data_IF_566499929365
#
_entry.id   IF_566499929365
#
_cell.length_a   1.000
_cell.length_b   1.000
_cell.length_c   1.000
_cell.angle_alpha   90.00
_cell.angle_beta   90.00
_cell.angle_gamma   90.00
#
_symmetry.space_group_name_H-M   'P 1'
#
loop_
_entity.id
_entity.type
_entity.pdbx_description
1 polymer ?
#
# COMPACT_ATOMS: atom_id res chain seq x y z
N UNK A 1 -27.76 17.34 -15.53
CA UNK A 1 -26.21 17.33 -15.24
C UNK A 1 -25.22 17.85 -16.37
N UNK A 2 -24.28 18.51 -15.42
CA UNK A 2 -23.40 19.23 -16.28
C UNK A 2 -22.24 18.16 -16.61
N UNK A 3 -21.92 17.94 -18.11
CA UNK A 3 -21.24 17.45 -18.32
C UNK A 3 -20.25 18.25 -19.42
N UNK A 4 -18.78 17.72 -19.43
CA UNK A 4 -18.31 18.56 -20.68
C UNK A 4 -18.07 17.69 -21.57
N UNK A 5 -18.03 18.17 -22.72
CA UNK A 5 -18.31 17.74 -23.87
C UNK A 5 -17.11 18.46 -25.22
N UNK A 6 -16.50 17.34 -25.31
CA UNK A 6 -15.54 17.81 -26.40
C UNK A 6 -15.20 17.22 -27.37
N UNK A 7 -15.27 17.87 -28.82
CA UNK A 7 -15.37 17.46 -30.35
C UNK A 7 -13.79 16.97 -30.90
N UNK A 8 -14.18 16.73 -31.73
CA UNK A 8 -13.02 16.01 -32.58
C UNK A 8 -11.77 16.70 -32.82
N UNK A 9 -12.54 18.26 -32.96
CA UNK A 9 -11.50 19.52 -32.63
C UNK A 9 -10.76 20.24 -31.72
N UNK A 10 -11.54 19.42 -30.55
CA UNK A 10 -10.55 19.62 -29.65
C UNK A 10 -11.72 21.23 -28.71
N UNK A 11 -12.77 21.80 -29.56
CA UNK A 11 -13.61 22.59 -28.59
C UNK A 11 -14.54 22.07 -27.53
N UNK A 12 -13.83 22.60 -26.01
CA UNK A 12 -14.89 22.12 -25.22
C UNK A 12 -16.03 22.49 -25.27
N UNK A 13 -17.41 22.15 -24.89
CA UNK A 13 -18.46 22.47 -24.67
C UNK A 13 -19.38 22.40 -23.02
N UNK A 14 -19.61 22.78 -22.56
CA UNK A 14 -20.32 22.66 -21.29
C UNK A 14 -21.78 23.02 -21.44
N UNK A 15 -22.43 21.05 -21.48
CA UNK A 15 -23.62 21.07 -21.53
C UNK A 15 -24.29 20.81 -20.55
N UNK A 16 -25.80 20.78 -20.36
CA UNK A 16 -26.53 20.24 -19.71
C UNK A 16 -26.80 18.85 -20.31
N UNK A 17 -26.57 17.42 -20.62
CA UNK A 17 -27.26 16.53 -21.07
C UNK A 17 -28.46 15.85 -20.83
N UNK A 18 -29.51 15.50 -20.63
CA UNK A 18 -30.22 14.65 -20.20
C UNK A 18 -29.62 13.15 -20.85
N UNK A 19 -30.57 12.47 -19.42
CA UNK A 19 -30.21 10.85 -19.83
C UNK A 19 -30.26 10.38 -20.87
N UNK A 20 -31.63 10.65 -20.96
CA UNK A 20 -32.27 10.06 -22.31
C UNK A 20 -31.91 10.74 -23.74
N UNK A 21 -31.05 11.55 -23.65
CA UNK A 21 -30.94 12.46 -24.72
C UNK A 21 -29.34 11.67 -25.05
N UNK A 22 -28.32 11.17 -23.71
CA UNK A 22 -27.12 9.88 -24.36
C UNK A 22 -28.25 8.77 -24.67
N UNK A 23 -28.87 8.41 -23.99
CA UNK A 23 -29.62 6.67 -24.58
C UNK A 23 -30.13 6.83 -26.39
N UNK A 24 -30.56 8.01 -26.60
CA UNK A 24 -31.16 7.85 -27.69
C UNK A 24 -29.97 7.87 -29.10
N UNK A 25 -28.58 9.33 -27.96
CA UNK A 25 -28.02 9.58 -29.74
C UNK A 25 -26.75 8.07 -29.99
N UNK A 26 -27.02 7.51 -28.71
CA UNK A 26 -25.74 6.59 -28.86
C UNK A 26 -26.13 5.31 -28.59
N UNK A 27 -27.87 4.88 -28.85
CA UNK A 27 -28.04 3.85 -28.88
C UNK A 27 -27.83 2.96 -27.43
N UNK A 28 -26.80 3.19 -26.07
CA UNK A 28 -26.81 2.32 -25.17
C UNK A 28 -28.23 2.30 -24.04
N UNK A 29 -28.30 1.19 -23.62
CA UNK A 29 -29.11 0.91 -22.66
C UNK A 29 -29.45 1.77 -21.27
N UNK A 30 -30.23 1.93 -20.95
CA UNK A 30 -29.94 3.06 -19.27
C UNK A 30 -28.78 2.24 -18.14
N UNK A 31 -29.03 1.18 -17.81
CA UNK A 31 -28.77 0.19 -17.15
C UNK A 31 -26.81 -0.09 -17.68
N UNK A 32 -26.91 0.26 -18.96
CA UNK A 32 -25.21 -0.09 -19.28
C UNK A 32 -24.42 0.93 -18.40
N UNK A 33 -25.61 2.26 -18.25
CA UNK A 33 -24.53 3.97 -18.05
C UNK A 33 -24.29 3.88 -16.41
N UNK A 34 -24.85 2.72 -16.13
CA UNK A 34 -24.28 2.84 -14.65
C UNK A 34 -23.39 3.13 -13.79
N UNK A 35 -22.17 2.18 -14.59
CA UNK A 35 -20.68 2.56 -14.07
C UNK A 35 -20.45 4.54 -14.36
N UNK A 36 -20.86 4.81 -15.22
CA UNK A 36 -21.11 6.33 -15.05
C UNK A 36 -21.36 6.93 -14.06
N UNK A 37 -22.39 6.44 -13.26
CA UNK A 37 -23.53 6.96 -12.57
C UNK A 37 -23.57 6.97 -11.40
N UNK A 38 -22.61 5.49 -11.09
CA UNK A 38 -22.35 5.12 -9.79
C UNK A 38 -21.11 5.95 -8.81
N UNK A 39 -21.84 5.88 -7.65
CA UNK A 39 -20.51 6.47 -6.91
C UNK A 39 -19.23 5.15 -6.91
N UNK A 40 -19.66 4.16 -6.95
CA UNK A 40 -18.54 2.72 -7.52
C UNK A 40 -17.70 3.46 -8.12
N UNK A 41 -16.26 3.39 -7.78
CA UNK A 41 -15.08 3.30 -8.50
C UNK A 41 -14.21 2.25 -9.21
N UNK A 42 -15.12 1.44 -8.99
CA UNK A 42 -14.22 0.25 -9.73
C UNK A 42 -14.39 0.37 -11.45
N UNK A 43 -12.87 -0.17 -11.78
CA UNK A 43 -12.49 0.36 -12.93
C UNK A 43 -13.59 -0.69 -14.69
N UNK A 44 -13.87 0.11 -14.79
CA UNK A 44 -14.73 -0.70 -16.48
C UNK A 44 -14.97 -0.42 -17.32
N UNK A 45 -14.49 -1.18 -18.92
CA UNK A 45 -14.40 -0.08 -20.10
C UNK A 45 -15.11 -1.24 -20.62
N UNK A 46 -16.27 -0.77 -21.47
CA UNK A 46 -16.88 -2.14 -22.93
C UNK A 46 -17.38 -0.84 -23.73
N UNK A 47 -17.55 -1.32 -24.88
CA UNK A 47 -18.32 -0.81 -26.08
C UNK A 47 -19.78 -1.54 -26.04
N UNK A 48 -20.28 -0.31 -26.41
CA UNK A 48 -21.88 -0.52 -26.14
C UNK A 48 -22.98 0.21 -27.24
N UNK A 49 -23.85 0.08 -28.46
CA UNK A 49 -24.20 0.46 -29.33
C UNK A 49 -23.21 1.37 -30.12
N UNK A 50 -22.89 2.69 -30.23
CA UNK A 50 -22.36 3.42 -30.85
C UNK A 50 -21.26 4.63 -30.00
N UNK A 51 -20.92 3.77 -28.50
CA UNK A 51 -20.54 4.17 -27.96
C UNK A 51 -19.17 3.93 -26.68
N UNK A 52 -17.97 4.40 -26.51
CA UNK A 52 -17.52 3.21 -25.27
C UNK A 52 -17.80 4.09 -24.06
N UNK A 53 -18.09 3.03 -23.34
CA UNK A 53 -18.05 3.30 -21.78
C UNK A 53 -16.75 3.19 -21.24
N UNK A 54 -16.29 4.38 -20.52
CA UNK A 54 -14.82 4.23 -20.10
C UNK A 54 -15.35 4.35 -18.41
N UNK A 55 -14.49 3.84 -17.68
CA UNK A 55 -15.03 4.30 -15.62
C UNK A 55 -13.27 4.34 -15.57
N UNK A 56 -12.89 4.93 -15.03
CA UNK A 56 -11.46 4.64 -13.94
C UNK A 56 -11.17 5.67 -13.51
N UNK A 57 -12.63 5.60 -12.27
CA UNK A 57 -12.31 5.97 -10.84
C UNK A 57 -12.94 7.76 -11.15
N UNK A 58 -11.80 8.66 -11.23
CA UNK A 58 -12.35 10.21 -11.34
C UNK A 58 -13.07 10.25 -12.80
N UNK A 59 -11.63 9.82 -13.83
CA UNK A 59 -12.60 9.73 -15.36
C UNK A 59 -13.33 8.78 -15.98
N UNK A 60 -14.52 9.57 -15.93
CA UNK A 60 -15.93 8.75 -16.34
C UNK A 60 -15.60 9.70 -17.88
N UNK A 61 -16.05 8.65 -18.88
CA UNK A 61 -15.73 9.13 -19.74
C UNK A 61 -17.53 8.07 -21.06
N UNK A 62 -17.71 9.08 -21.78
CA UNK A 62 -18.50 8.21 -23.06
C UNK A 62 -18.37 8.93 -24.23
N UNK A 63 -17.54 8.11 -25.25
CA UNK A 63 -16.63 8.33 -26.24
C UNK A 63 -17.47 7.86 -27.36
N UNK A 64 -17.69 8.24 -28.37
CA UNK A 64 -18.20 8.43 -29.70
C UNK A 64 -16.98 8.45 -31.11
N UNK A 65 -17.71 8.08 -32.44
CA UNK A 65 -16.54 7.99 -32.98
C UNK A 65 -16.40 10.24 -33.24
N UNK A 66 -16.93 11.03 -32.83
CA UNK A 66 -16.97 12.48 -33.14
C UNK A 66 -16.74 13.28 -31.76
N UNK A 67 -16.84 12.56 -31.08
CA UNK A 67 -17.13 13.69 -29.59
C UNK A 67 -17.01 12.60 -28.64
N UNK A 68 -16.44 13.31 -27.36
CA UNK A 68 -16.40 12.65 -25.79
C UNK A 68 -17.40 13.21 -24.69
N UNK A 69 -18.06 12.94 -23.71
CA UNK A 69 -18.71 12.98 -22.55
C UNK A 69 -17.71 13.10 -21.30
N UNK A 70 -17.15 13.89 -21.06
CA UNK A 70 -16.63 13.51 -19.29
C UNK A 70 -17.78 14.03 -18.15
N UNK A 71 -18.13 12.91 -17.73
CA UNK A 71 -18.79 13.21 -16.08
C UNK A 71 -17.90 13.32 -15.33
N UNK A 72 -18.34 13.04 -13.98
CA UNK A 72 -17.63 13.78 -12.62
C UNK A 72 -17.59 15.69 -12.53
N UNK A 73 -17.84 16.13 -13.39
CA UNK A 73 -18.02 17.75 -13.76
C UNK A 73 -17.81 18.57 -11.98
N UNK A 74 -17.80 17.99 -11.14
CA UNK A 74 -18.07 18.28 -9.51
C UNK A 74 -16.36 18.07 -9.04
N UNK A 75 -15.50 17.35 -9.92
CA UNK A 75 -13.69 17.22 -9.80
C UNK A 75 -13.11 18.39 -10.51
N UNK A 76 -12.18 19.32 -9.22
CA UNK A 76 -11.43 20.13 -10.15
C UNK A 76 -10.63 19.12 -11.29
N UNK A 77 -9.68 18.28 -11.21
CA UNK A 77 -9.18 17.78 -12.23
C UNK A 77 -9.75 17.02 -12.95
N UNK A 78 -11.11 17.16 -12.95
CA UNK A 78 -11.62 16.84 -14.59
C UNK A 78 -11.69 18.09 -15.51
N UNK A 79 -11.84 19.79 -14.12
CA UNK A 79 -12.37 20.73 -14.67
C UNK A 79 -11.39 21.43 -15.50
N UNK A 80 -10.11 21.19 -15.00
CA UNK A 80 -8.56 22.14 -15.07
C UNK A 80 -7.64 21.33 -15.58
N UNK A 81 -7.61 19.50 -15.41
CA UNK A 81 -6.36 18.91 -15.82
C UNK A 81 -6.94 18.30 -16.84
N UNK A 82 -7.51 17.14 -17.18
CA UNK A 82 -8.18 16.07 -18.25
C UNK A 82 -8.89 17.11 -19.04
N UNK A 83 -10.32 17.90 -19.00
CA UNK A 83 -10.91 18.19 -20.15
C UNK A 83 -9.69 19.30 -20.98
N UNK A 84 -8.68 19.96 -20.57
CA UNK A 84 -8.40 21.14 -20.80
C UNK A 84 -7.15 20.56 -21.76
N UNK A 85 -6.73 19.16 -21.24
CA UNK A 85 -5.52 18.06 -21.49
C UNK A 85 -5.97 17.65 -22.74
N UNK A 86 -7.09 16.77 -22.70
CA UNK A 86 -7.55 16.15 -23.69
C UNK A 86 -8.22 16.75 -25.11
N UNK A 87 -8.24 17.97 -24.61
CA UNK A 87 -8.70 19.02 -25.52
C UNK A 87 -7.36 19.43 -26.66
N UNK A 88 -6.16 19.61 -25.82
CA UNK A 88 -4.94 19.61 -26.73
C UNK A 88 -4.65 18.37 -26.75
N UNK A 89 -4.59 17.47 -26.62
CA UNK A 89 -4.10 16.15 -27.36
C UNK A 89 -4.70 15.94 -28.91
N UNK A 90 -6.44 15.95 -28.32
CA UNK A 90 -6.93 15.56 -30.01
C UNK A 90 -6.96 16.91 -30.92
N UNK A 91 -6.30 17.96 -30.83
CA UNK A 91 -5.79 18.90 -31.43
C UNK A 91 -4.20 19.54 -32.30
N UNK A 92 -3.43 18.07 -31.56
CA UNK A 92 -2.15 17.68 -32.14
C UNK A 92 -2.41 17.36 -33.85
N UNK A 93 -1.71 17.98 -34.43
CA UNK A 93 -1.14 17.51 -36.05
C UNK A 93 -0.88 16.41 -36.61
N UNK A 94 -0.81 15.31 -35.25
CA UNK A 94 -0.43 13.89 -35.48
C UNK A 94 -1.40 13.36 -35.87
N UNK A 95 -2.63 13.01 -36.84
CA UNK A 95 -3.66 12.25 -36.44
C UNK A 95 -3.61 11.00 -36.72
N UNK A 96 -2.84 10.06 -36.01
CA UNK A 96 -2.12 8.63 -36.73
C UNK A 96 -3.34 7.52 -36.45
N UNK A 97 -3.95 7.85 -35.19
CA UNK A 97 -5.28 7.27 -34.26
C UNK A 97 -6.68 7.65 -34.67
N UNK A 98 -7.13 6.88 -34.98
CA UNK A 98 -8.77 7.42 -35.06
C UNK A 98 -8.94 7.79 -33.31
N UNK A 99 -10.51 8.85 -33.23
CA UNK A 99 -10.34 9.22 -32.68
C UNK A 99 -10.91 9.17 -31.26
N UNK A 100 -11.75 7.94 -31.41
CA UNK A 100 -11.82 7.14 -30.20
C UNK A 100 -10.46 6.79 -29.66
N UNK A 101 -9.85 5.90 -29.76
CA UNK A 101 -8.38 5.68 -29.62
C UNK A 101 -7.45 6.66 -29.25
N UNK A 102 -7.78 7.83 -29.52
CA UNK A 102 -6.50 9.03 -29.04
C UNK A 102 -7.12 9.53 -27.49
N UNK A 103 -8.76 9.47 -27.22
CA UNK A 103 -9.19 9.79 -25.96
C UNK A 103 -9.12 8.36 -25.57
N UNK A 104 -8.78 6.88 -25.10
CA UNK A 104 -8.39 6.00 -25.06
C UNK A 104 -6.95 6.09 -24.18
N UNK A 105 -6.14 6.19 -25.17
CA UNK A 105 -5.04 6.22 -24.88
C UNK A 105 -4.85 7.66 -24.01
N UNK A 106 -5.27 9.02 -24.25
CA UNK A 106 -5.28 10.06 -22.90
C UNK A 106 -5.35 9.59 -21.96
N UNK A 107 -6.65 8.82 -22.05
CA UNK A 107 -7.33 8.69 -20.52
C UNK A 107 -6.31 7.41 -19.69
N UNK A 108 -5.98 6.65 -20.20
CA UNK A 108 -4.78 5.38 -19.84
C UNK A 108 -3.40 6.59 -19.19
N UNK A 109 -3.07 6.91 -19.88
CA UNK A 109 -1.77 8.14 -20.13
C UNK A 109 -1.66 8.71 -18.62
N UNK A 110 -3.11 9.40 -18.90
CA UNK A 110 -3.32 10.22 -17.88
C UNK A 110 -3.51 9.82 -16.47
N UNK A 111 -4.50 8.37 -16.41
CA UNK A 111 -4.31 7.55 -15.21
C UNK A 111 -3.28 6.93 -14.34
N UNK A 112 -2.25 6.70 -15.57
CA UNK A 112 -1.21 5.71 -15.07
C UNK A 112 -0.03 6.72 -14.75
N UNK A 113 0.26 8.19 -15.15
CA UNK A 113 0.79 9.19 -14.52
C UNK A 113 0.47 9.27 -13.34
N UNK A 114 -0.75 9.51 -12.58
CA UNK A 114 -1.24 9.55 -11.61
C UNK A 114 -0.75 8.30 -10.77
N UNK A 115 -1.01 7.00 -11.15
CA UNK A 115 -0.63 6.10 -10.33
C UNK A 115 0.77 5.94 -10.42
N UNK A 116 1.88 6.61 -10.96
CA UNK A 116 2.78 6.81 -10.80
C UNK A 116 3.49 7.39 -9.63
N UNK A 117 2.91 8.63 -9.78
CA UNK A 117 3.33 9.72 -8.91
C UNK A 117 2.81 9.33 -7.42
N UNK A 118 1.52 8.43 -7.49
CA UNK A 118 0.90 8.17 -6.11
C UNK A 118 2.35 7.25 -5.43
N UNK A 119 2.68 5.92 -6.67
CA UNK A 119 3.55 4.69 -5.94
C UNK A 119 4.82 5.59 -5.84
N UNK A 120 5.75 6.38 -6.59
CA UNK A 120 6.84 7.34 -6.07
C UNK A 120 6.67 8.03 -4.55
N UNK A 121 5.64 8.64 -4.23
CA UNK A 121 4.87 9.10 -2.74
C UNK A 121 5.14 8.47 -2.02
N UNK A 122 4.64 6.82 -2.41
CA UNK A 122 4.65 6.16 -1.04
C UNK A 122 5.55 5.04 -0.98
N UNK A 123 6.54 5.01 -1.97
CA UNK A 123 8.05 4.55 -1.79
C UNK A 123 8.73 5.56 -0.93
N UNK A 124 8.89 6.70 -1.45
CA UNK A 124 9.75 7.76 -0.27
C UNK A 124 9.20 7.81 0.76
N UNK A 125 7.74 7.58 1.22
CA UNK A 125 7.57 7.68 2.68
C UNK A 125 8.02 6.54 3.54
N UNK A 126 7.38 5.26 2.58
CA UNK A 126 8.05 4.31 3.48
C UNK A 126 9.48 3.78 3.10
N UNK A 127 10.46 4.14 2.63
CA UNK A 127 12.10 3.94 2.66
C UNK A 127 12.23 4.93 3.82
N UNK A 128 11.96 5.87 3.84
CA UNK A 128 12.36 7.37 4.84
C UNK A 128 11.80 6.59 6.09
N UNK A 129 10.57 5.53 6.21
CA UNK A 129 10.27 5.44 7.59
C UNK A 129 10.83 4.02 7.87
N UNK A 130 11.36 3.29 6.66
CA UNK A 130 11.81 1.97 7.22
C UNK A 130 13.37 2.23 7.74
N UNK A 131 14.25 3.23 7.16
CA UNK A 131 15.42 3.86 7.78
C UNK A 131 15.18 4.15 9.27
N UNK A 132 14.15 4.60 9.39
CA UNK A 132 13.86 5.55 11.09
C UNK A 132 13.86 4.33 12.02
N UNK A 133 13.21 3.50 11.40
CA UNK A 133 12.47 2.29 12.50
C UNK A 133 13.60 1.32 12.61
N UNK A 134 14.52 1.27 11.65
CA UNK A 134 15.88 0.39 11.59
C UNK A 134 16.58 0.86 13.22
N UNK A 135 16.54 1.83 13.26
CA UNK A 135 17.99 3.03 13.67
C UNK A 135 17.05 3.23 15.54
N UNK A 136 15.81 3.40 15.35
CA UNK A 136 14.92 3.69 16.91
C UNK A 136 13.43 2.90 16.18
N UNK A 137 12.87 1.91 17.17
CA UNK A 137 11.82 1.56 16.52
C UNK A 137 10.89 1.92 18.31
N UNK A 138 10.41 3.07 17.98
CA UNK A 138 8.78 3.97 18.74
C UNK A 138 7.47 3.34 18.79
N UNK A 139 6.44 2.88 19.49
CA UNK A 139 5.37 2.51 18.98
C UNK A 139 4.70 3.62 17.97
N UNK A 140 4.93 4.61 17.52
CA UNK A 140 4.56 5.35 16.39
C UNK A 140 4.97 5.71 15.48
N UNK A 141 6.16 5.11 15.19
CA UNK A 141 7.34 4.89 14.45
C UNK A 141 6.45 3.58 13.44
N UNK A 142 6.07 2.47 13.86
CA UNK A 142 5.58 1.15 14.29
C UNK A 142 3.88 1.33 13.33
N UNK A 143 3.13 2.30 14.32
CA UNK A 143 1.67 3.11 13.72
C UNK A 143 1.68 3.54 12.61
N UNK A 144 2.53 4.25 12.11
CA UNK A 144 3.21 4.75 11.14
C UNK A 144 3.22 3.93 10.03
N UNK A 145 4.01 2.66 10.02
CA UNK A 145 4.21 1.66 8.98
C UNK A 145 3.08 1.04 8.75
N UNK A 146 2.07 0.39 9.91
CA UNK A 146 0.57 0.02 9.37
C UNK A 146 0.15 0.83 8.21
N UNK A 147 0.18 1.83 9.20
CA UNK A 147 -0.85 3.07 8.23
C UNK A 147 -0.54 3.07 6.82
N UNK A 148 0.97 3.21 6.26
CA UNK A 148 1.85 3.16 5.06
C UNK A 148 1.47 1.56 4.61
N UNK A 149 1.60 0.35 5.16
CA UNK A 149 0.82 -1.20 4.80
C UNK A 149 -0.27 -0.83 4.04
N UNK A 150 -1.11 -0.21 4.63
CA UNK A 150 -2.26 -0.07 4.39
C UNK A 150 -2.93 0.58 3.36
N UNK A 151 -2.13 1.26 2.82
CA UNK A 151 -2.05 2.06 1.95
C UNK A 151 -1.76 1.56 0.64
N UNK A 152 -0.45 0.91 1.10
CA UNK A 152 -0.16 0.26 -0.61
C UNK A 152 -1.26 -0.50 -0.66
N UNK A 153 -1.61 -1.32 0.48
CA UNK A 153 -2.73 -2.08 -0.08
C UNK A 153 -3.57 -1.97 -0.63
N UNK A 154 -4.27 -0.54 -0.04
CA UNK A 154 -5.47 -0.26 -0.80
C UNK A 154 -4.97 0.80 -2.27
N UNK A 155 -3.74 0.66 -2.66
CA UNK A 155 -3.34 1.66 -3.89
C UNK A 155 -3.01 -0.28 -4.38
N UNK A 156 -3.02 -1.37 -4.26
CA UNK A 156 -2.63 -2.78 -4.87
C UNK A 156 -3.90 -2.97 -5.39
N UNK A 157 -5.06 -2.91 -4.65
CA UNK A 157 -6.13 -3.28 -5.17
C UNK A 157 -6.58 -2.68 -6.70
N UNK A 158 -6.61 -1.00 -6.29
CA UNK A 158 -6.97 -0.18 -7.33
C UNK A 158 -6.18 -0.12 -8.32
N UNK A 159 -4.89 -1.22 -8.43
CA UNK A 159 -4.03 -1.00 -9.68
C UNK A 159 -4.56 -2.73 -10.62
N UNK A 160 -4.76 -3.40 -9.14
CA UNK A 160 -5.66 -4.73 -9.76
C UNK A 160 -7.25 -4.50 -10.55
N UNK A 161 -7.53 -3.76 -10.05
CA UNK A 161 -9.06 -2.75 -10.76
C UNK A 161 -8.94 -2.44 -12.27
N UNK A 162 -7.79 -1.60 -12.23
CA UNK A 162 -7.40 -1.84 -13.30
C UNK A 162 -6.75 -2.33 -14.33
N UNK A 163 -6.07 -3.06 -13.89
CA UNK A 163 -5.55 -3.99 -14.85
C UNK A 163 -6.45 -4.76 -15.10
N UNK A 164 -7.64 -5.45 -14.22
CA UNK A 164 -8.32 -6.31 -15.02
C UNK A 164 -9.33 -6.02 -15.60
N UNK A 165 -9.85 -4.84 -15.52
CA UNK A 165 -10.91 -4.01 -16.67
C UNK A 165 -10.21 -4.00 -17.51
N UNK A 166 -8.71 -4.07 -17.71
CA UNK A 166 -8.19 -3.87 -19.44
C UNK A 166 -8.30 -4.99 -20.26
N UNK A 167 -7.69 -6.02 -19.36
CA UNK A 167 -7.62 -7.49 -19.65
C UNK A 167 -8.69 -7.96 -19.86
N UNK A 168 -9.73 -7.31 -19.09
CA UNK A 168 -10.98 -8.74 -20.18
C UNK A 168 -11.59 -7.59 -21.11
N UNK A 169 -11.08 -6.67 -21.78
CA UNK A 169 -11.15 -6.29 -23.03
C UNK A 169 -10.47 -7.07 -23.78
N UNK A 170 -8.67 -7.30 -23.10
CA UNK A 170 -7.50 -7.58 -24.17
C UNK A 170 -7.77 -8.96 -24.44
N UNK A 171 -8.88 -9.66 -23.91
CA UNK A 171 -8.55 -11.17 -23.72
C UNK A 171 -9.89 -11.52 -24.99
N UNK A 172 -10.46 -10.75 -25.35
CA UNK A 172 -11.92 -10.80 -26.50
C UNK A 172 -11.53 -9.86 -27.82
N UNK A 173 -11.14 -10.67 -28.66
CA UNK A 173 -10.72 -9.97 -30.34
C UNK A 173 -12.10 -9.18 -30.55
N UNK A 174 -13.31 -9.78 -30.01
CA UNK A 174 -14.32 -8.95 -30.65
C UNK A 174 -14.84 -7.74 -29.80
N UNK A 175 -14.42 -7.70 -28.60
CA UNK A 175 -14.39 -6.60 -27.68
C UNK A 175 -13.56 -5.36 -27.64
N UNK A 176 -12.20 -5.69 -28.03
CA UNK A 176 -11.18 -5.24 -28.74
C UNK A 176 -12.04 -4.53 -30.63
N UNK A 177 -12.53 -5.33 -30.89
CA UNK A 177 -13.43 -4.52 -31.73
C UNK A 177 -13.99 -3.83 -32.20
N UNK A 178 -15.13 -4.19 -30.92
CA UNK A 178 -16.15 -3.00 -31.02
C UNK A 178 -16.01 -1.32 -30.07
N UNK A 179 -14.41 -1.68 -29.83
CA UNK A 179 -13.72 -0.36 -29.80
C UNK A 179 -13.36 0.75 -30.44
N UNK A 180 -13.28 0.12 -31.92
CA UNK A 180 -12.85 0.78 -33.39
C UNK A 180 -13.96 1.38 -33.92
N UNK A 181 -14.89 2.56 -33.20
CA UNK A 181 -16.22 2.97 -33.71
C UNK A 181 -16.16 3.36 -34.85
N UNK A 182 -14.67 4.10 -35.36
CA UNK A 182 -14.96 4.85 -36.55
C UNK A 182 -14.62 3.94 -37.75
N UNK A 183 -13.74 2.89 -37.74
CA UNK A 183 -13.67 1.54 -38.41
C UNK A 183 -15.11 1.02 -38.52
N UNK A 184 -15.75 0.60 -37.80
CA UNK A 184 -17.21 -0.11 -37.70
C UNK A 184 -18.04 0.88 -38.37
N UNK A 185 -17.84 2.25 -38.69
CA UNK A 185 -18.67 3.39 -39.32
C UNK A 185 -18.47 2.81 -41.06
N UNK A 186 -17.23 2.40 -41.22
CA UNK A 186 -16.63 2.80 -42.46
C UNK A 186 -16.29 1.16 -43.46
N UNK A 187 -16.31 0.24 -42.62
CA UNK A 187 -16.27 -1.35 -43.19
C UNK A 187 -17.98 -1.64 -43.07
N UNK A 188 -17.59 -2.68 -43.83
CA UNK A 188 -19.00 -3.98 -44.05
C UNK A 188 -19.24 -5.13 -43.61
N UNK A 189 -17.94 -5.81 -43.11
CA UNK A 189 -17.00 -7.02 -42.50
C UNK A 189 -16.02 -6.92 -41.30
N UNK A 190 -16.64 -7.15 -40.27
CA UNK A 190 -16.16 -7.32 -38.92
C UNK A 190 -14.13 -7.74 -38.75
N UNK A 191 -14.22 -8.61 -39.78
CA UNK A 191 -12.67 -9.11 -40.32
C UNK A 191 -11.80 -8.32 -40.74
N UNK A 192 -12.11 -6.47 -41.23
CA UNK A 192 -11.77 -5.72 -41.84
C UNK A 192 -10.61 -4.76 -40.80
N UNK A 193 -11.45 -4.91 -39.56
CA UNK A 193 -10.93 -3.91 -38.75
C UNK A 193 -9.69 -4.61 -38.11
N UNK A 194 -8.86 -3.48 -37.91
CA UNK A 194 -7.96 -3.48 -37.61
C UNK A 194 -7.70 -3.14 -36.35
N UNK A 195 -6.83 -3.93 -35.27
CA UNK A 195 -7.27 -4.45 -33.61
C UNK A 195 -5.40 -3.99 -33.32
N UNK A 196 -4.73 -3.72 -34.24
CA UNK A 196 -3.44 -4.24 -33.75
C UNK A 196 -2.95 -2.72 -32.93
N UNK A 197 -3.52 -1.68 -33.51
CA UNK A 197 -3.56 0.00 -32.39
C UNK A 197 -3.72 -0.26 -31.35
N UNK A 198 -5.78 -0.64 -31.23
CA UNK A 198 -5.92 -1.31 -29.44
C UNK A 198 -5.28 -2.03 -28.66
N UNK A 199 -5.26 -2.78 -29.28
CA UNK A 199 -4.91 -4.13 -28.65
C UNK A 199 -2.64 -3.38 -27.96
N UNK A 200 -2.23 -2.51 -28.72
CA UNK A 200 -1.26 -1.92 -28.50
C UNK A 200 -1.30 -1.03 -27.27
N UNK A 201 -2.12 -0.28 -27.33
CA UNK A 201 -2.57 0.88 -26.04
C UNK A 201 -2.88 -0.03 -24.96
N UNK A 202 -4.21 -1.09 -25.18
CA UNK A 202 -3.97 -2.09 -24.06
C UNK A 202 -3.13 -3.08 -23.27
N UNK A 203 -1.88 -3.44 -23.84
CA UNK A 203 -0.59 -4.34 -23.74
C UNK A 203 -0.21 -3.09 -23.38
N UNK A 204 0.22 -1.92 -23.62
CA UNK A 204 0.76 -0.79 -23.11
C UNK A 204 0.17 0.08 -21.66
N UNK A 205 -0.95 0.00 -21.37
CA UNK A 205 -1.24 0.28 -19.93
C UNK A 205 -1.57 -1.04 -19.50
N UNK A 206 -1.90 -2.46 -19.33
CA UNK A 206 -1.42 -3.45 -18.59
C UNK A 206 -0.19 -3.63 -18.59
N UNK A 207 0.70 -3.53 -18.86
CA UNK A 207 2.25 -3.75 -18.59
C UNK A 207 3.02 -2.94 -18.03
N UNK A 208 2.43 -1.15 -18.29
CA UNK A 208 2.98 -0.47 -17.24
C UNK A 208 1.96 -0.95 -15.44
N UNK A 209 0.76 -1.29 -15.80
CA UNK A 209 0.68 -1.37 -14.30
C UNK A 209 1.45 -2.54 -13.33
N UNK A 210 1.29 -3.93 -13.97
CA UNK A 210 1.61 -5.12 -13.86
C UNK A 210 3.12 -4.73 -12.92
N UNK A 211 4.01 -3.54 -13.70
CA UNK A 211 5.53 -3.32 -13.51
C UNK A 211 5.19 -2.33 -12.24
N UNK A 212 4.29 -1.70 -11.99
CA UNK A 212 3.80 -0.97 -11.22
C UNK A 212 3.06 -1.88 -9.84
N UNK A 213 2.76 -2.84 -10.00
CA UNK A 213 2.20 -3.46 -9.27
C UNK A 213 3.48 -4.56 -8.37
N UNK A 214 4.40 -5.12 -9.31
CA UNK A 214 5.67 -5.41 -8.61
C UNK A 214 6.47 -4.92 -7.96
N UNK A 215 6.63 -3.35 -7.97
CA UNK A 215 7.35 -2.47 -7.40
C UNK A 215 6.47 -1.99 -5.82
N UNK A 216 5.23 -2.57 -6.05
CA UNK A 216 4.83 -1.73 -4.75
C UNK A 216 4.95 -3.62 -4.12
N UNK A 217 4.97 -4.46 -4.83
CA UNK A 217 4.74 -5.82 -4.15
C UNK A 217 6.31 -5.76 -3.63
N UNK A 218 7.35 -5.47 -3.73
CA UNK A 218 8.87 -5.33 -3.16
C UNK A 218 8.64 -4.79 -2.04
N UNK A 219 8.53 -3.14 -2.09
CA UNK A 219 8.01 -2.30 -0.82
C UNK A 219 7.15 -3.30 0.44
N UNK A 220 6.04 -3.45 0.18
CA UNK A 220 5.38 -4.26 1.10
C UNK A 220 5.99 -5.57 1.54
N UNK A 221 6.90 -6.41 1.33
CA UNK A 221 7.79 -7.18 1.25
C UNK A 221 8.99 -6.94 2.21
N UNK A 222 9.37 -5.81 2.07
CA UNK A 222 10.22 -5.17 2.53
C UNK A 222 9.67 -4.14 4.46
N UNK A 223 8.52 -3.91 4.16
CA UNK A 223 7.73 -3.26 5.40
C UNK A 223 7.86 -4.82 5.95
N UNK A 224 7.20 -5.85 5.92
CA UNK A 224 6.91 -6.76 6.14
C UNK A 224 8.01 -7.45 7.43
N UNK A 225 9.30 -7.87 6.47
CA UNK A 225 10.23 -8.13 6.87
C UNK A 225 10.98 -7.23 8.08
N UNK A 226 10.99 -5.76 7.59
CA UNK A 226 11.08 -5.34 8.90
C UNK A 226 10.23 -5.61 9.77
N UNK A 227 9.30 -5.52 10.30
CA UNK A 227 8.20 -5.75 11.01
C UNK A 227 8.40 -7.26 11.30
N UNK A 228 8.90 -7.73 10.90
CA UNK A 228 9.37 -9.23 11.85
C UNK A 228 10.87 -9.61 12.50
N UNK A 229 11.67 -8.45 11.88
CA UNK A 229 12.95 -8.41 12.71
C UNK A 229 12.49 -7.87 13.66
N UNK A 230 11.91 -6.27 13.83
CA UNK A 230 11.53 -5.96 14.99
C UNK A 230 10.79 -6.42 15.89
N UNK A 231 9.86 -7.40 15.84
CA UNK A 231 9.26 -8.62 16.43
C UNK A 231 10.51 -9.10 17.17
N UNK A 232 11.68 -9.81 16.42
CA UNK A 232 12.10 -10.83 16.84
C UNK A 232 13.04 -9.90 18.11
N UNK A 233 13.66 -8.55 17.80
CA UNK A 233 14.53 -7.90 18.84
C UNK A 233 13.90 -7.46 19.50
N UNK A 234 12.06 -7.81 19.71
CA UNK A 234 11.57 -7.06 21.07
C UNK A 234 11.88 -8.57 21.79
N UNK A 235 11.27 -9.92 21.02
CA UNK A 235 11.43 -10.77 21.91
C UNK A 235 12.94 -10.94 22.49
N UNK A 236 14.11 -10.81 21.76
CA UNK A 236 15.24 -11.04 22.08
C UNK A 236 15.68 -9.75 23.57
N UNK A 237 14.78 -8.80 23.29
CA UNK A 237 14.75 -7.70 24.70
C UNK A 237 14.12 -7.99 25.80
N UNK A 238 13.10 -9.03 25.32
CA UNK A 238 12.51 -9.57 26.49
C UNK A 238 12.96 -10.95 27.40
N UNK A 239 13.57 -11.61 26.76
CA UNK A 239 14.08 -12.31 27.05
C UNK A 239 15.40 -12.24 28.13
N UNK A 240 16.05 -11.25 27.21
CA UNK A 240 16.80 -10.52 28.15
C UNK A 240 16.75 -9.54 29.03
N UNK A 241 15.64 -9.17 29.35
CA UNK A 241 14.91 -8.97 30.71
C UNK A 241 15.00 -9.33 31.79
N UNK A 242 13.71 -10.95 31.40
CA UNK A 242 13.43 -12.02 32.39
C UNK A 242 14.84 -12.69 32.78
N UNK A 243 16.23 -12.51 32.16
CA UNK A 243 17.28 -13.35 32.31
C UNK A 243 17.48 -12.38 33.32
N UNK A 244 17.94 -10.82 33.34
CA UNK A 244 18.43 -9.85 34.66
C UNK A 244 17.60 -10.07 35.90
N UNK A 245 15.82 -10.21 35.65
CA UNK A 245 14.83 -10.53 36.48
C UNK A 245 15.43 -11.56 37.65
N UNK A 246 15.60 -12.95 36.83
CA UNK A 246 16.03 -14.27 37.12
C UNK A 246 17.38 -13.59 38.05
N UNK A 247 18.76 -13.52 37.87
CA UNK A 247 19.81 -12.60 38.73
C UNK A 247 19.38 -11.83 39.59
N UNK A 248 18.52 -11.19 39.38
CA UNK A 248 17.85 -10.04 40.64
C UNK A 248 17.54 -11.32 41.53
N UNK A 249 16.81 -12.11 41.39
CA UNK A 249 15.86 -12.60 42.48
C UNK A 249 16.65 -13.72 43.18
N UNK A 250 18.09 -13.98 42.12
CA UNK A 250 19.04 -15.30 42.53
C UNK A 250 19.57 -14.69 43.71
N UNK A 251 19.91 -13.17 44.01
CA UNK A 251 20.73 -12.69 44.46
C UNK A 251 20.09 -12.14 45.44
N UNK A 252 18.59 -11.71 45.58
CA UNK A 252 17.88 -11.59 47.18
C UNK A 252 17.65 -12.61 47.55
N UNK A 253 17.40 -14.00 46.86
CA UNK A 253 17.23 -15.14 47.50
C UNK A 253 18.21 -15.46 48.74
N UNK A 254 19.82 -14.68 48.06
CA UNK A 254 21.14 -15.28 49.01
C UNK A 254 21.12 -14.07 50.10
N UNK A 255 20.70 -13.01 49.75
CA UNK A 255 20.39 -12.42 50.69
C UNK A 255 19.20 -12.46 51.98
N UNK A 256 18.55 -13.47 51.42
CA UNK A 256 17.72 -13.30 52.32
C UNK A 256 17.63 -14.51 52.99
N UNK A 257 18.80 -15.45 52.74
CA UNK A 257 19.33 -15.94 53.97
C UNK A 257 20.13 -15.55 54.65
N UNK A 258 21.52 -14.79 54.61
CA UNK A 258 22.26 -14.00 55.19
C UNK A 258 21.26 -13.56 56.05
N UNK A 259 19.92 -12.85 55.74
CA UNK A 259 19.28 -11.93 56.90
C UNK A 259 18.62 -12.62 57.69
N UNK A 260 18.14 -14.19 57.51
CA UNK A 260 17.92 -15.00 58.27
C UNK A 260 18.91 -15.44 59.46
N UNK A 261 20.07 -15.57 58.94
CA UNK A 261 21.36 -15.72 60.15
C UNK A 261 21.35 -14.52 60.81
N UNK A 262 22.01 -13.44 60.26
CA UNK A 262 22.11 -12.22 60.70
C UNK A 262 21.00 -11.88 61.68
N UNK A 263 19.44 -12.28 61.29
CA UNK A 263 18.25 -11.95 62.30
C UNK A 263 18.34 -12.42 63.04
N UNK A 264 18.70 -14.20 63.19
CA UNK A 264 19.00 -14.90 64.77
C UNK A 264 19.96 -14.38 65.89
N UNK A 265 21.27 -14.16 65.46
CA UNK A 265 22.18 -13.52 66.06
C UNK A 265 22.15 -11.90 66.46
N UNK A 266 21.48 -11.33 65.80
CA UNK A 266 20.80 -9.79 66.46
C UNK A 266 19.61 -10.07 66.94
N UNK A 267 19.01 -10.94 67.71
CA UNK A 267 18.13 -11.57 68.42
C UNK A 267 18.73 -11.24 69.98
N UNK A 268 17.96 -10.52 70.69
CA UNK A 268 18.35 -10.66 72.31
C UNK A 268 17.80 -11.77 73.21
N UNK A 269 18.49 -12.36 72.87
CA UNK A 269 18.28 -13.79 73.41
C UNK A 269 19.56 -14.37 73.75
N UNK A 270 20.18 -14.69 75.08
CA UNK A 270 21.56 -15.07 75.69
C UNK A 270 22.04 -15.86 75.24
N UNK A 271 23.29 -15.98 74.13
CA UNK A 271 24.12 -16.42 73.41
C UNK A 271 25.02 -16.36 74.18
N UNK A 272 25.43 -17.61 74.27
CA UNK A 272 26.95 -17.60 75.24
C UNK A 272 28.39 -17.41 73.91
N UNK A 273 28.18 -16.65 72.76
CA UNK A 273 29.05 -16.15 71.71
C UNK A 273 29.07 -15.04 71.91
N UNK A 274 27.90 -14.59 72.76
CA UNK A 274 28.36 -12.41 72.32
C UNK A 274 29.46 -11.85 72.66
N UNK A 275 29.96 -12.04 73.76
CA UNK A 275 30.94 -11.70 74.29
C UNK A 275 32.70 -12.09 73.36
N UNK A 276 32.71 -13.08 72.65
CA UNK A 276 33.74 -13.71 72.08
C UNK A 276 34.02 -13.00 70.39
N UNK A 277 34.97 -12.16 70.47
CA UNK A 277 35.04 -11.59 69.52
C UNK A 277 35.18 -12.17 68.38
N UNK A 278 36.40 -13.10 68.30
CA UNK A 278 36.37 -14.02 66.81
C UNK A 278 35.30 -14.88 66.58
N UNK A 279 33.98 -15.18 67.09
CA UNK A 279 33.05 -15.37 66.83
C UNK A 279 32.11 -14.79 65.77
N UNK A 280 32.31 -13.71 66.16
CA UNK A 280 31.76 -12.51 64.77
C UNK A 280 32.78 -12.17 64.22
N UNK A 281 34.05 -12.10 64.50
CA UNK A 281 34.69 -12.04 62.07
C UNK A 281 34.86 -13.74 61.61
N UNK A 282 34.22 -14.63 62.54
CA UNK A 282 33.95 -16.17 61.67
C UNK A 282 32.98 -15.77 60.73
N UNK A 283 31.91 -15.34 61.68
CA UNK A 283 30.91 -15.41 61.23
C UNK A 283 30.82 -14.63 59.74
N UNK A 284 31.10 -13.18 59.79
CA UNK A 284 31.39 -12.41 58.92
C UNK A 284 32.01 -12.54 57.69
N UNK A 285 33.48 -13.70 58.47
CA UNK A 285 34.40 -14.27 57.39
C UNK A 285 33.63 -15.45 56.51
N UNK A 286 32.68 -16.72 56.89
CA UNK A 286 31.61 -17.20 56.60
C UNK A 286 30.78 -16.30 55.44
N UNK A 287 30.09 -15.38 56.04
CA UNK A 287 29.14 -14.60 55.06
C UNK A 287 29.57 -14.28 53.80
N UNK A 288 30.93 -13.93 53.71
CA UNK A 288 31.87 -13.14 52.80
C UNK A 288 32.11 -14.43 51.71
N UNK A 289 32.71 -15.17 52.37
CA UNK A 289 33.03 -16.23 51.70
C UNK A 289 32.13 -17.26 50.88
N UNK A 290 30.70 -17.49 51.55
CA UNK A 290 29.78 -17.93 50.96
C UNK A 290 29.38 -16.68 49.58
N UNK A 291 29.04 -15.60 50.36
CA UNK A 291 28.59 -15.44 49.07
C UNK A 291 29.71 -14.61 47.61
N UNK A 292 31.03 -14.31 47.60
CA UNK A 292 31.91 -14.81 47.07
C UNK A 292 31.94 -15.77 45.99
N UNK A 293 31.89 -16.99 46.51
CA UNK A 293 31.60 -18.58 46.12
C UNK A 293 30.60 -18.43 45.17
N UNK A 294 29.19 -18.21 46.13
CA UNK A 294 27.89 -18.22 45.05
C UNK A 294 27.95 -17.24 43.65
N UNK A 295 28.67 -15.96 43.30
CA UNK A 295 29.29 -15.36 42.22
C UNK A 295 30.21 -16.01 41.52
N UNK A 296 30.95 -16.45 41.78
CA UNK A 296 31.58 -17.44 40.90
C UNK A 296 30.87 -18.55 40.29
N UNK A 297 30.30 -18.98 41.22
CA UNK A 297 29.78 -20.31 40.63
C UNK A 297 28.43 -19.61 39.32
N UNK A 298 27.44 -18.43 39.81
CA UNK A 298 26.69 -18.00 38.84
C UNK A 298 27.20 -17.20 37.80
N UNK A 299 28.39 -16.43 37.74
CA UNK A 299 29.21 -16.11 37.02
C UNK A 299 29.98 -16.90 35.86
N UNK A 300 30.33 -18.39 36.35
CA UNK A 300 30.62 -19.72 35.91
C UNK A 300 29.65 -19.89 34.99
N UNK A 301 28.22 -20.10 35.30
CA UNK A 301 27.50 -21.02 34.56
C UNK A 301 26.83 -19.36 33.67
N UNK A 302 26.50 -18.05 34.02
CA UNK A 302 26.65 -17.61 32.31
C UNK A 302 27.26 -17.32 32.02
N UNK A 303 28.89 -17.55 32.09
CA UNK A 303 29.79 -17.62 31.47
C UNK A 303 29.76 -19.01 30.28
N UNK A 304 29.34 -19.86 30.99
CA UNK A 304 28.95 -21.40 30.07
C UNK A 304 28.31 -21.19 28.90
N UNK A 305 27.28 -20.24 29.27
CA UNK A 305 25.94 -20.09 28.41
C UNK A 305 26.01 -19.41 27.42
N UNK A 306 27.01 -19.02 27.23
CA UNK A 306 27.28 -17.64 26.45
C UNK A 306 26.50 -16.31 26.60
N UNK A 307 26.07 -16.09 27.91
CA UNK A 307 25.06 -15.03 27.97
C UNK A 307 26.43 -13.85 28.15
N UNK A 308 27.47 -13.93 28.42
CA UNK A 308 28.65 -13.02 28.37
C UNK A 308 29.59 -12.98 26.69
#
# INVERSE_FOLDING_TARGET
MKTIEVDINGKKSTREVGRKTIVETLEVPFRDLRPIFSISQVATIFARGKGVIMNLGVIKMLISHDRVWLFNTDSDEVNEIIAPGLARALKAEDQSLDFELRVIEFAFNHKLQKMKTTADDLEKATTKLLKRVEQEYDDRSLEKLLKLKKQLSRFEIILKENEAAALEVLDDDEDLQDLCITQWLTITDAKDIDIEEVESIFESYTDQIERLSYHLGDLKENIDDTQEIIALKLQNRRNSIIRYDLLATLITAVFSLLAVVTGLYGMNIHNNLEQNHLAFWLILGGFVLFFTLFCIIVLGYLKRQKIL
#
